data_IF_976585375253
#
_entry.id   IF_976585375253
#
_cell.length_a   1.000
_cell.length_b   1.000
_cell.length_c   1.000
_cell.angle_alpha   90.00
_cell.angle_beta   90.00
_cell.angle_gamma   90.00
#
_symmetry.space_group_name_H-M   'P 1'
#
loop_
_entity.id
_entity.type
_entity.pdbx_description
1 polymer ?
#
# COMPACT_ATOMS: atom_id res chain seq x y z
N UNK A 1 -8.35 -53.27 -45.77
CA UNK A 1 -6.77 -53.05 -44.67
C UNK A 1 -6.69 -51.74 -44.44
N UNK A 2 -7.28 -50.39 -45.04
CA UNK A 2 -7.16 -49.32 -44.77
C UNK A 2 -8.40 -49.06 -43.46
N UNK A 3 -9.60 -49.26 -43.35
CA UNK A 3 -10.43 -48.88 -42.38
C UNK A 3 -9.60 -48.91 -40.93
N UNK A 4 -8.88 -50.29 -40.56
CA UNK A 4 -7.85 -50.44 -39.23
C UNK A 4 -6.74 -49.09 -38.99
N UNK A 5 -6.29 -48.71 -39.95
CA UNK A 5 -5.24 -47.68 -40.09
C UNK A 5 -5.63 -45.94 -39.84
N UNK A 6 -6.97 -45.70 -39.99
CA UNK A 6 -7.93 -45.00 -39.76
C UNK A 6 -8.18 -44.61 -38.27
N UNK A 7 -8.29 -45.47 -37.38
CA UNK A 7 -8.76 -45.95 -36.28
C UNK A 7 -7.34 -45.76 -35.45
N UNK A 8 -6.36 -45.33 -35.75
CA UNK A 8 -5.13 -45.41 -35.05
C UNK A 8 -4.69 -43.73 -34.92
N UNK A 9 -5.01 -43.34 -36.00
CA UNK A 9 -4.45 -41.63 -35.98
C UNK A 9 -5.21 -41.16 -34.90
N UNK A 10 -6.45 -41.09 -34.20
CA UNK A 10 -6.40 -40.10 -33.01
C UNK A 10 -6.24 -40.50 -31.99
N UNK A 11 -5.27 -42.04 -31.63
CA UNK A 11 -4.57 -42.35 -30.80
C UNK A 11 -3.04 -41.75 -30.56
N UNK A 12 -2.30 -41.31 -31.53
CA UNK A 12 -1.15 -41.11 -32.14
C UNK A 12 -1.35 -39.85 -31.98
N UNK A 13 -2.33 -38.84 -32.41
CA UNK A 13 -2.69 -37.08 -32.20
C UNK A 13 -2.93 -36.92 -30.55
N UNK A 14 -3.43 -37.68 -29.86
CA UNK A 14 -3.89 -37.63 -28.83
C UNK A 14 -2.47 -37.43 -27.83
N UNK A 15 -1.97 -39.04 -27.90
CA UNK A 15 -0.28 -39.04 -27.04
C UNK A 15 0.43 -37.96 -27.64
N UNK A 16 0.35 -37.47 -29.24
CA UNK A 16 1.06 -35.98 -29.46
C UNK A 16 1.06 -34.72 -28.28
N UNK A 17 -0.44 -34.71 -28.57
CA UNK A 17 -0.80 -33.18 -27.23
C UNK A 17 -0.38 -33.81 -26.08
N UNK A 18 0.00 -34.75 -25.07
CA UNK A 18 -0.24 -35.57 -24.12
C UNK A 18 1.50 -34.75 -24.04
N UNK A 19 1.89 -35.54 -24.65
CA UNK A 19 3.89 -34.90 -24.75
C UNK A 19 4.17 -33.90 -24.71
N UNK A 20 3.30 -33.15 -25.65
CA UNK A 20 3.54 -31.19 -25.47
C UNK A 20 3.04 -30.64 -24.62
N UNK A 21 2.02 -30.89 -23.42
CA UNK A 21 1.92 -30.94 -22.44
C UNK A 21 2.86 -30.92 -20.75
N UNK A 22 3.04 -31.93 -21.05
CA UNK A 22 4.19 -32.44 -20.37
C UNK A 22 5.74 -32.13 -20.40
N UNK A 23 5.96 -31.37 -21.37
CA UNK A 23 6.96 -30.81 -21.17
C UNK A 23 7.11 -29.30 -21.55
N UNK A 24 5.95 -29.17 -21.95
CA UNK A 24 5.50 -26.77 -21.82
C UNK A 24 6.40 -26.91 -20.69
N UNK A 25 6.97 -26.08 -20.12
CA UNK A 25 7.46 -25.41 -18.79
C UNK A 25 6.23 -25.03 -18.61
N UNK A 26 6.51 -25.42 -17.38
CA UNK A 26 4.94 -24.72 -16.63
C UNK A 26 5.54 -23.64 -15.96
N UNK A 27 5.05 -22.35 -16.85
CA UNK A 27 5.64 -21.17 -16.47
C UNK A 27 4.20 -20.75 -15.57
N UNK A 28 4.24 -21.13 -14.42
CA UNK A 28 3.89 -20.61 -13.52
C UNK A 28 3.53 -19.53 -13.25
N UNK A 29 2.16 -18.78 -13.12
CA UNK A 29 1.88 -17.74 -13.09
C UNK A 29 2.17 -17.12 -11.79
N UNK A 30 3.91 -17.12 -11.60
CA UNK A 30 4.91 -15.68 -10.87
C UNK A 30 4.13 -14.26 -11.18
N UNK A 31 3.47 -13.39 -11.11
CA UNK A 31 3.19 -12.28 -11.81
C UNK A 31 4.76 -11.50 -11.39
N UNK A 32 5.24 -11.16 -12.96
CA UNK A 32 6.40 -10.31 -12.70
C UNK A 32 6.28 -9.34 -11.53
N UNK A 33 7.39 -9.48 -10.40
CA UNK A 33 7.47 -8.55 -8.73
C UNK A 33 6.97 -7.60 -9.65
N UNK A 34 6.05 -6.57 -8.83
CA UNK A 34 4.89 -5.10 -9.22
C UNK A 34 6.66 -4.44 -9.88
N UNK A 35 6.82 -3.71 -10.64
CA UNK A 35 7.79 -2.86 -11.32
C UNK A 35 8.16 -2.13 -9.90
N UNK A 36 9.62 -2.12 -10.07
CA UNK A 36 10.10 -1.00 -8.91
C UNK A 36 9.42 0.22 -9.01
N UNK A 37 8.97 1.05 -7.56
CA UNK A 37 8.24 2.21 -7.55
C UNK A 37 9.69 2.80 -7.69
N UNK A 38 9.33 3.73 -8.86
CA UNK A 38 10.69 4.35 -9.52
C UNK A 38 9.92 6.29 -9.10
N UNK A 39 11.07 6.61 -8.90
CA UNK A 39 10.62 8.70 -8.61
C UNK A 39 10.81 8.94 -9.91
N UNK A 40 9.95 10.19 -10.31
CA UNK A 40 9.89 10.62 -11.54
C UNK A 40 11.48 11.09 -11.94
N UNK A 41 12.55 11.11 -11.42
CA UNK A 41 14.21 11.35 -11.46
C UNK A 41 14.35 9.70 -11.85
N UNK A 42 13.91 8.74 -11.98
CA UNK A 42 14.24 7.49 -12.63
C UNK A 42 15.24 6.68 -11.17
N UNK A 43 15.41 7.06 -9.74
CA UNK A 43 15.78 6.23 -8.88
C UNK A 43 14.94 5.45 -8.28
N UNK A 44 15.39 4.26 -7.38
CA UNK A 44 14.74 3.16 -6.97
C UNK A 44 13.66 3.96 -5.60
N UNK A 45 12.54 3.63 -5.50
CA UNK A 45 12.18 4.05 -4.20
C UNK A 45 12.86 3.80 -3.20
N UNK A 46 13.44 2.12 -3.06
CA UNK A 46 13.52 1.75 -1.89
C UNK A 46 15.00 2.48 -1.02
N UNK A 47 14.54 2.92 0.03
CA UNK A 47 15.22 3.82 1.07
C UNK A 47 14.59 4.97 1.69
N UNK A 48 13.43 5.39 1.46
CA UNK A 48 12.48 6.60 1.55
C UNK A 48 11.36 5.78 1.90
N UNK A 49 10.54 4.83 1.41
CA UNK A 49 9.39 4.89 1.26
C UNK A 49 9.06 3.39 1.47
N UNK A 50 8.32 2.41 2.56
CA UNK A 50 7.55 0.66 2.32
C UNK A 50 6.18 1.00 2.29
N UNK A 51 5.91 0.07 0.80
CA UNK A 51 4.46 -0.06 0.80
C UNK A 51 4.05 -1.66 0.63
N UNK A 52 3.74 -2.22 1.43
CA UNK A 52 3.18 -3.52 2.04
C UNK A 52 1.84 -3.85 2.19
N UNK A 53 1.10 -5.11 2.71
CA UNK A 53 -0.33 -5.48 2.66
C UNK A 53 -0.85 -5.20 4.02
N UNK A 54 0.37 -5.04 5.21
CA UNK A 54 0.32 -4.08 6.33
C UNK A 54 0.06 -2.76 5.87
N UNK A 55 0.66 -2.06 4.71
CA UNK A 55 0.58 -0.53 5.25
C UNK A 55 1.69 0.07 4.29
N UNK A 56 1.98 1.40 4.49
CA UNK A 56 2.66 1.90 3.95
C UNK A 56 3.48 2.88 5.01
N UNK A 57 4.80 3.18 4.67
CA UNK A 57 5.11 4.68 5.00
C UNK A 57 6.57 5.05 4.51
N UNK A 58 6.67 6.57 4.94
CA UNK A 58 7.69 7.18 4.15
C UNK A 58 8.65 7.70 5.13
N UNK A 59 10.04 7.67 5.31
CA UNK A 59 10.62 8.72 6.01
C UNK A 59 11.54 9.46 5.26
N UNK A 60 11.67 10.66 4.96
CA UNK A 60 12.78 11.09 4.32
C UNK A 60 13.88 12.18 5.51
N UNK A 61 14.80 11.77 5.60
CA UNK A 61 16.08 12.04 6.27
C UNK A 61 15.58 13.66 6.60
N UNK A 62 15.32 14.56 7.68
CA UNK A 62 15.58 16.01 7.78
C UNK A 62 14.38 15.90 7.46
N UNK A 63 13.38 15.74 6.91
CA UNK A 63 12.15 15.52 5.90
C UNK A 63 10.78 15.29 6.59
N UNK A 64 10.13 15.21 5.44
CA UNK A 64 8.38 14.85 6.05
C UNK A 64 8.82 12.88 6.27
N UNK A 65 7.83 12.64 7.43
CA UNK A 65 7.59 11.37 7.55
C UNK A 65 6.27 11.06 7.88
N UNK A 66 5.57 9.82 7.38
CA UNK A 66 4.71 9.39 7.74
C UNK A 66 4.40 7.54 7.53
N UNK A 67 3.39 7.32 8.04
CA UNK A 67 3.11 6.07 8.23
C UNK A 67 1.56 5.63 7.56
N UNK A 68 0.41 4.82 7.04
CA UNK A 68 -0.73 4.47 6.71
C UNK A 68 -1.01 3.13 6.90
N UNK A 69 -1.94 2.36 7.49
CA UNK A 69 -2.23 0.98 7.79
C UNK A 69 -3.89 1.92 7.68
N UNK A 70 -4.32 -0.14 8.27
CA UNK A 70 -5.68 -0.57 8.31
C UNK A 70 -6.52 0.16 9.46
N UNK A 71 -5.74 0.27 10.53
CA UNK A 71 -5.77 1.29 11.78
C UNK A 71 -5.58 2.81 11.54
N UNK A 72 -4.98 3.13 10.85
CA UNK A 72 -4.86 4.81 10.75
C UNK A 72 -4.15 4.90 9.67
N UNK A 73 -3.92 6.76 9.64
CA UNK A 73 -2.37 7.12 9.67
C UNK A 73 -2.31 8.11 10.24
N UNK A 74 -0.69 8.55 9.80
CA UNK A 74 0.05 9.51 10.60
C UNK A 74 1.15 9.91 10.10
N UNK A 75 1.51 11.61 10.13
CA UNK A 75 2.89 12.22 9.33
C UNK A 75 2.97 13.54 9.95
N UNK A 76 4.58 13.98 10.18
CA UNK A 76 4.77 15.20 10.48
C UNK A 76 5.93 15.52 9.54
N UNK A 77 5.69 16.83 9.65
CA UNK A 77 7.09 17.67 9.07
C UNK A 77 7.95 18.18 10.21
N UNK A 78 9.04 18.47 10.45
CA UNK A 78 10.27 18.38 11.14
C UNK A 78 10.12 19.80 11.42
N UNK A 79 9.93 20.29 12.60
CA UNK A 79 9.33 21.93 12.95
C UNK A 79 8.12 22.55 11.83
N UNK A 80 7.56 22.01 11.46
CA UNK A 80 6.60 21.92 10.59
C UNK A 80 4.91 21.49 11.25
N UNK A 81 4.06 20.74 10.48
CA UNK A 81 2.53 20.64 10.57
C UNK A 81 3.01 19.01 10.99
N UNK A 82 2.09 18.63 11.90
CA UNK A 82 2.00 16.96 12.16
C UNK A 82 0.28 16.41 12.58
N UNK A 83 -0.07 14.90 11.96
CA UNK A 83 -1.52 14.62 12.55
C UNK A 83 -1.31 13.33 12.44
N UNK A 84 -2.22 13.28 12.70
CA UNK A 84 -2.88 11.44 12.57
C UNK A 84 -4.46 11.62 12.84
N UNK A 85 -4.98 10.15 12.43
CA UNK A 85 -6.49 10.07 12.35
C UNK A 85 -6.33 8.45 12.21
N UNK A 86 -7.40 8.27 12.98
CA UNK A 86 -7.81 6.19 13.05
C UNK A 86 -9.50 6.43 13.20
N UNK A 87 -10.05 5.01 13.66
CA UNK A 87 -11.09 4.79 13.91
C UNK A 87 -11.66 5.38 14.88
N UNK A 88 -11.19 5.97 15.89
CA UNK A 88 -11.69 6.45 16.96
C UNK A 88 -11.44 8.22 16.61
N UNK A 89 -10.18 9.15 16.00
CA UNK A 89 -10.78 10.43 15.47
C UNK A 89 -9.54 10.97 14.83
N UNK A 90 -9.31 12.22 15.19
CA UNK A 90 -8.23 12.55 14.16
C UNK A 90 -7.50 13.70 15.04
N UNK A 91 -6.19 13.92 15.29
CA UNK A 91 -5.83 15.27 15.80
C UNK A 91 -4.19 15.41 15.16
N UNK A 92 -3.70 17.01 15.44
CA UNK A 92 -2.87 17.40 14.95
C UNK A 92 -2.83 19.06 14.79
N UNK A 93 -1.39 19.31 14.73
CA UNK A 93 -0.94 20.43 14.53
C UNK A 93 -0.12 21.29 14.32
N UNK A 94 0.59 22.33 14.65
CA UNK A 94 1.76 22.90 14.52
C UNK A 94 2.85 22.52 15.52
N UNK A 95 4.57 22.86 15.12
CA UNK A 95 5.51 23.23 16.20
C UNK A 95 5.41 24.40 16.25
N UNK A 96 5.11 24.44 17.81
CA UNK A 96 4.77 25.73 18.97
C UNK A 96 3.68 27.16 18.08
N UNK A 97 2.81 26.21 17.32
CA UNK A 97 1.29 26.89 16.44
C UNK A 97 0.61 25.96 17.59
N UNK A 98 -1.09 25.92 16.81
CA UNK A 98 -1.93 25.23 16.76
C UNK A 98 -2.24 23.83 17.11
N UNK A 99 -2.95 23.27 17.60
CA UNK A 99 -2.97 22.68 17.93
C UNK A 99 -4.62 21.94 18.15
N UNK A 100 -5.03 20.78 17.78
CA UNK A 100 -6.64 20.04 17.92
C UNK A 100 -6.44 18.72 17.88
N UNK A 101 -8.03 18.26 18.03
CA UNK A 101 -8.23 16.94 18.20
C UNK A 101 -9.55 17.05 18.07
N UNK A 102 -9.98 16.17 17.08
CA UNK A 102 -11.90 15.77 17.30
C UNK A 102 -12.08 14.26 17.19
N UNK A 103 -13.23 13.78 17.76
CA UNK A 103 -13.44 12.57 18.02
C UNK A 103 -14.82 12.34 17.86
N UNK A 104 -15.88 11.15 18.27
CA UNK A 104 -17.01 10.88 18.49
C UNK A 104 -17.42 11.71 19.65
N UNK A 105 -16.52 12.00 20.86
CA UNK A 105 -17.04 12.74 22.02
C UNK A 105 -17.27 14.16 21.82
N UNK A 106 -16.44 15.02 21.25
CA UNK A 106 -16.18 16.09 20.77
C UNK A 106 -14.93 16.63 20.19
N UNK A 107 -14.91 17.73 19.97
CA UNK A 107 -13.57 18.38 19.48
C UNK A 107 -12.77 19.21 20.25
N UNK A 108 -11.40 19.15 20.22
CA UNK A 108 -10.78 20.58 21.25
C UNK A 108 -9.71 20.89 20.86
N UNK A 109 -9.27 22.54 20.52
CA UNK A 109 -8.20 22.89 20.29
C UNK A 109 -7.22 23.97 20.92
N UNK A 110 -5.75 24.14 20.97
CA UNK A 110 -5.76 25.29 21.69
C UNK A 110 -4.85 26.04 20.54
N UNK A 111 -4.93 27.17 21.04
CA UNK A 111 -3.34 28.38 20.21
C UNK A 111 -3.13 29.27 21.14
N UNK A 112 -1.34 28.71 21.00
CA UNK A 112 -0.57 28.90 22.14
C UNK A 112 -0.51 31.02 22.33
N UNK A 113 -0.79 31.09 23.15
CA UNK A 113 -0.83 32.74 23.73
C UNK A 113 -2.66 33.31 23.79
N UNK A 114 -3.19 32.60 23.38
CA UNK A 114 -4.45 32.72 23.06
C UNK A 114 -5.61 32.54 23.93
N UNK A 115 -5.63 30.85 23.56
CA UNK A 115 -6.16 29.93 24.62
C UNK A 115 -6.40 28.63 24.22
N UNK A 116 -7.35 28.33 24.79
CA UNK A 116 -7.81 26.66 24.52
C UNK A 116 -9.37 26.66 24.14
N UNK A 117 -10.26 25.59 23.45
CA UNK A 117 -11.53 25.60 23.28
C UNK A 117 -11.80 24.13 23.50
N UNK A 118 -13.02 23.84 23.87
CA UNK A 118 -13.60 22.07 23.79
C UNK A 118 -15.28 22.44 23.90
N UNK A 119 -15.38 21.06 22.70
CA UNK A 119 -16.85 21.21 22.36
C UNK A 119 -17.26 19.91 22.53
N UNK A 120 -18.18 19.70 23.99
CA UNK A 120 -18.52 17.99 23.72
C UNK A 120 -19.36 17.97 22.50
N UNK A 121 -19.52 16.50 22.17
CA UNK A 121 -20.53 16.09 21.31
C UNK A 121 -21.88 15.63 21.76
N UNK A 122 -22.99 16.34 20.94
CA UNK A 122 -24.39 16.20 21.03
C UNK A 122 -24.91 15.14 22.08
#
# INVERSE_FOLDING_TARGET
>A
MMAKIARLTPILFAGAAAAALAVAPAAYADPPPPPPCVNADGSPCSGIANINAGGADINVPYGPSGTADRGGAGGSIPYGPFGSADGGGASGGFWNGPTGSASRGGASGCIPNVGCLSIPAP
#
